data_IF_727800131394
#
_entry.id   IF_727800131394
#
_cell.length_a   1.000
_cell.length_b   1.000
_cell.length_c   1.000
_cell.angle_alpha   90.00
_cell.angle_beta   90.00
_cell.angle_gamma   90.00
#
_symmetry.space_group_name_H-M   'P 1'
#
loop_
_entity.id
_entity.type
_entity.pdbx_description
1 polymer ?
#
# COMPACT_ATOMS: atom_id res chain seq x y z
N UNK A 1 -36.14 -53.94 42.63
CA UNK A 1 -34.74 -52.94 42.68
C UNK A 1 -35.61 -51.44 42.70
N UNK A 2 -35.84 -50.59 43.86
CA UNK A 2 -35.71 -49.33 44.50
C UNK A 2 -35.71 -47.88 43.06
N UNK A 3 -36.04 -47.17 42.82
CA UNK A 3 -35.66 -46.17 41.68
C UNK A 3 -34.57 -45.47 42.09
N UNK A 4 -34.45 -45.30 43.69
CA UNK A 4 -33.96 -44.66 44.62
C UNK A 4 -32.30 -45.54 44.62
N UNK A 5 -31.91 -46.26 44.25
CA UNK A 5 -31.04 -47.21 43.86
C UNK A 5 -30.21 -47.19 42.70
N UNK A 6 -31.10 -47.15 41.49
CA UNK A 6 -30.72 -46.68 40.39
C UNK A 6 -30.01 -45.80 40.14
N UNK A 7 -30.65 -44.28 40.43
CA UNK A 7 -30.17 -42.75 40.34
C UNK A 7 -28.79 -42.92 41.16
N UNK A 8 -28.75 -43.78 42.46
CA UNK A 8 -27.36 -43.76 43.15
C UNK A 8 -26.63 -44.42 42.73
N UNK A 9 -27.07 -45.79 41.74
CA UNK A 9 -26.29 -46.35 40.93
C UNK A 9 -25.69 -45.45 39.89
N UNK A 10 -25.91 -44.56 39.55
CA UNK A 10 -25.55 -43.65 37.86
C UNK A 10 -25.15 -42.68 37.93
N UNK A 11 -25.79 -41.90 38.94
CA UNK A 11 -24.93 -40.52 39.78
C UNK A 11 -23.20 -41.06 40.43
N UNK A 12 -22.98 -42.41 40.77
CA UNK A 12 -21.91 -43.08 41.29
C UNK A 12 -21.00 -43.56 39.52
N UNK A 13 -21.49 -43.85 38.98
CA UNK A 13 -21.14 -44.60 37.41
C UNK A 13 -20.20 -42.76 37.16
N UNK A 14 -21.32 -41.66 36.69
CA UNK A 14 -21.04 -40.51 36.73
C UNK A 14 -19.52 -40.05 36.66
N UNK A 15 -19.51 -39.95 38.77
CA UNK A 15 -19.03 -39.74 39.22
C UNK A 15 -17.28 -40.31 38.88
N UNK A 16 -17.69 -41.41 39.01
CA UNK A 16 -16.51 -42.48 38.33
C UNK A 16 -15.91 -42.17 37.36
N UNK A 17 -16.74 -41.40 36.27
CA UNK A 17 -16.46 -41.44 34.85
C UNK A 17 -15.62 -39.62 34.80
N UNK A 18 -16.34 -39.20 35.51
CA UNK A 18 -15.37 -37.58 35.93
C UNK A 18 -14.20 -37.49 36.82
N UNK A 19 -14.23 -38.22 37.52
CA UNK A 19 -12.49 -38.65 38.19
C UNK A 19 -11.90 -39.15 37.35
N UNK A 20 -12.27 -40.50 36.47
CA UNK A 20 -11.44 -41.09 35.70
C UNK A 20 -10.85 -39.61 34.29
N UNK A 21 -11.60 -39.15 33.87
CA UNK A 21 -11.26 -37.90 32.91
C UNK A 21 -10.33 -36.58 33.27
N UNK A 22 -10.77 -36.26 34.72
CA UNK A 22 -9.96 -35.76 35.56
C UNK A 22 -8.50 -35.97 35.87
N UNK A 23 -8.41 -37.70 36.38
CA UNK A 23 -7.21 -38.36 36.72
C UNK A 23 -6.30 -38.35 34.72
N UNK A 24 -6.99 -38.83 34.17
CA UNK A 24 -6.46 -38.95 32.80
C UNK A 24 -5.80 -37.61 32.51
N UNK A 25 -6.44 -36.50 32.08
CA UNK A 25 -6.60 -35.17 32.06
C UNK A 25 -5.10 -35.05 32.94
N UNK A 26 -5.11 -34.93 34.20
CA UNK A 26 -4.06 -34.47 34.91
C UNK A 26 -2.31 -35.62 35.17
N UNK A 27 -2.97 -36.78 34.31
CA UNK A 27 -1.99 -37.34 34.05
C UNK A 27 -1.33 -37.50 32.84
N UNK A 28 -1.62 -36.51 31.50
CA UNK A 28 -1.55 -36.44 30.82
C UNK A 28 -0.97 -35.44 30.50
N UNK A 29 -1.31 -34.61 31.35
CA UNK A 29 -0.51 -32.66 31.38
C UNK A 29 0.70 -33.33 32.22
N UNK A 30 0.81 -33.97 33.17
CA UNK A 30 2.60 -34.37 34.01
C UNK A 30 3.14 -34.88 32.78
N UNK A 31 2.98 -35.67 32.12
CA UNK A 31 3.83 -36.68 31.16
C UNK A 31 4.01 -35.77 29.93
N UNK A 32 3.17 -34.26 29.59
CA UNK A 32 3.80 -33.32 28.37
C UNK A 32 4.41 -32.48 29.48
N UNK A 33 4.41 -32.24 30.59
CA UNK A 33 5.39 -31.71 31.35
C UNK A 33 6.31 -32.46 31.56
N UNK A 34 6.73 -33.36 31.52
CA UNK A 34 7.72 -33.84 31.71
C UNK A 34 8.94 -34.49 30.47
N UNK A 35 8.61 -33.48 29.09
CA UNK A 35 8.76 -33.99 28.12
C UNK A 35 9.87 -32.60 27.52
N UNK A 36 11.22 -32.76 27.29
CA UNK A 36 11.52 -31.71 26.86
C UNK A 36 12.06 -31.99 25.48
N UNK A 37 12.15 -30.43 24.69
CA UNK A 37 11.95 -30.73 23.45
C UNK A 37 14.21 -31.30 22.93
N UNK A 38 13.59 -32.24 22.14
CA UNK A 38 14.84 -33.20 22.22
C UNK A 38 15.66 -32.81 21.04
N UNK A 39 15.08 -32.30 19.75
CA UNK A 39 16.28 -31.36 18.64
C UNK A 39 15.31 -30.28 17.77
N UNK A 40 15.74 -29.49 17.49
CA UNK A 40 15.47 -28.49 16.20
C UNK A 40 15.25 -28.86 14.82
N UNK A 41 14.31 -29.11 14.04
CA UNK A 41 14.07 -29.15 12.96
C UNK A 41 13.66 -28.09 11.93
N UNK A 42 14.56 -27.87 10.82
CA UNK A 42 14.16 -26.31 10.07
C UNK A 42 13.84 -26.84 8.87
N UNK A 43 12.79 -26.76 8.28
CA UNK A 43 12.51 -27.06 6.87
C UNK A 43 11.95 -25.69 6.39
N UNK A 44 12.76 -25.54 4.96
CA UNK A 44 12.26 -24.30 4.08
C UNK A 44 12.15 -25.12 3.31
N UNK A 45 10.54 -24.74 3.18
CA UNK A 45 9.18 -25.79 2.41
C UNK A 45 9.77 -23.86 0.77
N UNK A 46 9.65 -24.25 -0.32
CA UNK A 46 10.04 -23.66 -1.48
C UNK A 46 11.15 -22.86 -1.90
N UNK A 47 12.32 -24.54 -1.99
CA UNK A 47 13.62 -23.83 -3.27
C UNK A 47 13.13 -23.45 -4.66
N UNK A 48 13.03 -22.09 -4.30
CA UNK A 48 12.97 -21.69 -6.18
C UNK A 48 14.15 -21.54 -6.86
N UNK A 49 13.81 -22.19 -8.03
CA UNK A 49 14.68 -22.02 -9.09
C UNK A 49 15.82 -20.94 -8.92
N UNK A 50 15.10 -19.95 -8.45
CA UNK A 50 15.94 -18.36 -8.43
C UNK A 50 16.73 -18.96 -7.05
N UNK A 51 16.95 -19.39 -6.09
CA UNK A 51 18.15 -19.72 -5.29
C UNK A 51 17.09 -19.69 -3.81
N UNK A 52 18.01 -19.72 -2.81
CA UNK A 52 17.68 -19.57 -1.70
C UNK A 52 18.56 -18.38 -0.55
N UNK A 53 16.96 -17.51 0.00
CA UNK A 53 17.37 -16.51 0.60
C UNK A 53 17.45 -16.77 2.20
N UNK A 54 16.69 -17.62 2.80
CA UNK A 54 16.76 -18.01 3.84
C UNK A 54 17.55 -19.48 4.35
N UNK A 55 18.09 -20.00 4.88
CA UNK A 55 19.06 -20.85 5.26
C UNK A 55 18.82 -21.64 6.89
N UNK A 56 18.70 -22.42 6.59
CA UNK A 56 18.89 -23.23 8.06
C UNK A 56 19.92 -22.42 9.07
N UNK A 57 20.37 -22.78 8.64
CA UNK A 57 21.81 -21.76 9.64
C UNK A 57 21.62 -20.35 9.73
N UNK A 58 20.76 -19.74 9.27
CA UNK A 58 20.64 -18.41 9.38
C UNK A 58 19.72 -18.18 10.52
N UNK A 59 18.42 -19.16 10.57
CA UNK A 59 17.21 -19.34 10.99
C UNK A 59 17.89 -19.94 12.79
N UNK A 60 18.69 -20.89 12.62
CA UNK A 60 19.37 -20.84 14.27
C UNK A 60 19.75 -20.05 14.64
N UNK A 61 20.62 -19.32 13.80
CA UNK A 61 21.31 -18.32 14.22
C UNK A 61 20.66 -16.71 15.18
N UNK A 62 19.15 -17.10 14.60
CA UNK A 62 18.31 -15.62 14.62
C UNK A 62 17.56 -16.39 15.86
N UNK A 63 17.51 -17.38 16.33
CA UNK A 63 16.74 -18.05 17.88
C UNK A 63 18.14 -18.12 18.57
N UNK A 64 18.90 -18.52 18.21
CA UNK A 64 19.92 -18.88 19.34
C UNK A 64 20.51 -16.99 20.09
N UNK A 65 20.50 -16.50 18.73
CA UNK A 65 20.77 -14.58 19.35
C UNK A 65 19.35 -14.41 20.25
N UNK A 66 18.27 -14.59 19.92
CA UNK A 66 17.09 -14.15 20.56
C UNK A 66 17.07 -14.52 22.65
N UNK A 67 17.76 -15.57 22.90
CA UNK A 67 17.91 -16.09 23.99
C UNK A 67 16.51 -17.09 24.30
N UNK A 68 15.46 -17.45 23.44
CA UNK A 68 14.71 -18.33 23.40
C UNK A 68 15.45 -19.74 23.58
N UNK A 69 14.68 -20.07 24.61
CA UNK A 69 15.20 -21.27 24.91
C UNK A 69 14.45 -22.44 24.40
N UNK A 70 15.39 -23.55 23.08
CA UNK A 70 14.70 -24.63 22.31
C UNK A 70 14.64 -25.97 23.07
N UNK A 71 16.17 -26.40 22.37
CA UNK A 71 16.33 -27.65 22.56
C UNK A 71 16.71 -28.19 24.53
N UNK A 72 16.36 -28.51 25.09
CA UNK A 72 16.07 -29.08 26.38
C UNK A 72 14.88 -28.57 27.01
N UNK A 73 14.48 -27.45 27.00
CA UNK A 73 13.26 -26.73 27.13
C UNK A 73 12.25 -27.57 27.38
N UNK A 74 11.37 -27.76 28.31
CA UNK A 74 9.90 -28.64 28.43
C UNK A 74 9.17 -28.22 27.26
N UNK A 75 8.83 -28.91 26.92
CA UNK A 75 7.62 -28.59 25.26
C UNK A 75 6.34 -27.55 25.81
N UNK A 76 5.74 -28.03 26.74
CA UNK A 76 4.90 -26.61 27.19
C UNK A 76 5.38 -25.39 27.77
N UNK A 77 6.86 -24.93 27.57
CA UNK A 77 7.73 -23.61 27.88
C UNK A 77 8.19 -23.21 27.15
N UNK A 78 8.38 -23.79 25.91
CA UNK A 78 9.28 -23.18 24.65
C UNK A 78 8.01 -21.80 24.04
N UNK A 79 8.33 -21.11 24.02
CA UNK A 79 7.37 -19.81 22.97
C UNK A 79 7.87 -19.64 21.60
N UNK A 80 6.64 -20.75 21.17
CA UNK A 80 6.70 -21.08 20.19
C UNK A 80 5.87 -19.14 19.09
N UNK A 81 5.66 -18.72 19.50
CA UNK A 81 4.83 -17.51 19.10
C UNK A 81 5.88 -16.24 19.01
N UNK A 82 6.76 -16.37 20.32
CA UNK A 82 7.89 -15.84 20.32
C UNK A 82 8.94 -16.02 18.48
N UNK A 83 9.20 -17.26 18.64
CA UNK A 83 10.05 -17.75 17.44
C UNK A 83 9.32 -17.59 16.49
N UNK A 84 8.06 -17.49 16.50
CA UNK A 84 7.07 -17.33 14.49
C UNK A 84 7.41 -15.96 14.90
N UNK A 85 7.05 -15.02 15.36
CA UNK A 85 7.09 -13.88 15.19
C UNK A 85 8.85 -13.60 15.11
N UNK A 86 9.61 -13.59 15.89
CA UNK A 86 10.85 -13.52 15.28
C UNK A 86 11.60 -13.71 13.70
N UNK A 87 10.98 -14.59 13.47
CA UNK A 87 11.46 -15.24 12.22
C UNK A 87 10.76 -14.27 11.11
N UNK A 88 9.34 -14.04 11.32
CA UNK A 88 8.38 -13.13 10.58
C UNK A 88 9.28 -12.08 10.56
N UNK A 89 9.86 -11.72 11.13
CA UNK A 89 10.00 -10.10 11.06
C UNK A 89 11.43 -9.69 9.83
N UNK A 90 11.42 -11.04 9.60
CA UNK A 90 12.99 -11.00 8.15
C UNK A 90 12.14 -10.95 7.04
N UNK A 91 12.15 -9.80 6.34
CA UNK A 91 11.52 -9.82 4.88
C UNK A 91 11.43 -10.51 3.99
N UNK A 92 12.49 -11.91 3.93
CA UNK A 92 12.34 -12.33 3.16
C UNK A 92 11.24 -14.04 3.55
N UNK A 93 10.74 -14.13 4.81
CA UNK A 93 9.71 -15.19 5.14
C UNK A 93 8.29 -14.59 4.64
N UNK A 94 7.36 -15.48 4.01
CA UNK A 94 6.18 -15.26 3.96
C UNK A 94 5.47 -15.82 4.88
N UNK A 95 5.71 -16.85 5.04
CA UNK A 95 4.94 -17.59 6.52
C UNK A 95 5.69 -18.87 7.37
N UNK A 96 5.67 -18.29 8.42
CA UNK A 96 6.25 -19.44 9.47
C UNK A 96 5.38 -19.87 10.34
N UNK A 97 5.88 -21.52 10.61
CA UNK A 97 4.75 -22.41 11.33
C UNK A 97 5.69 -22.99 12.34
N UNK A 98 5.82 -22.72 13.90
CA UNK A 98 6.78 -23.59 14.46
C UNK A 98 5.54 -24.67 15.95
N UNK A 99 6.08 -25.83 16.10
CA UNK A 99 5.71 -26.94 16.44
C UNK A 99 6.19 -28.00 17.12
N UNK A 100 5.74 -28.08 17.83
CA UNK A 100 6.65 -29.59 18.71
C UNK A 100 5.64 -30.74 18.27
N UNK A 101 6.50 -32.02 18.04
CA UNK A 101 5.70 -32.87 17.23
C UNK A 101 5.60 -33.87 18.39
N UNK A 102 5.26 -35.41 18.57
CA UNK A 102 4.78 -35.90 19.53
C UNK A 102 6.29 -36.59 20.01
N UNK A 103 7.22 -36.65 19.10
CA UNK A 103 8.74 -37.13 19.17
C UNK A 103 9.30 -35.93 19.91
N UNK A 104 9.13 -34.68 20.39
CA UNK A 104 10.02 -34.05 20.81
C UNK A 104 10.64 -33.27 19.96
N UNK A 105 10.19 -33.23 18.97
CA UNK A 105 11.47 -32.51 17.96
C UNK A 105 10.27 -31.19 17.53
N UNK A 106 10.98 -29.84 17.76
CA UNK A 106 10.45 -28.74 17.54
C UNK A 106 10.69 -28.29 15.60
N UNK A 107 9.76 -28.39 15.33
CA UNK A 107 9.75 -27.72 13.89
C UNK A 107 9.41 -26.97 13.63
N UNK A 108 10.40 -26.16 12.72
CA UNK A 108 10.05 -24.73 12.39
C UNK A 108 10.14 -24.82 10.63
N UNK A 109 8.95 -24.62 10.10
CA UNK A 109 8.40 -24.85 9.06
C UNK A 109 8.11 -23.62 8.22
N UNK A 110 9.45 -22.64 7.35
CA UNK A 110 9.59 -21.49 6.57
C UNK A 110 9.08 -21.74 5.23
N UNK A 111 8.29 -20.67 4.77
CA UNK A 111 8.33 -20.29 3.28
C UNK A 111 8.66 -19.21 3.21
N UNK A 112 9.83 -19.14 1.99
CA UNK A 112 10.30 -17.96 1.73
C UNK A 112 9.60 -17.41 0.78
N UNK A 113 9.77 -15.88 0.60
CA UNK A 113 8.83 -14.84 -0.74
C UNK A 113 9.44 -15.54 -1.83
N UNK A 114 9.05 -15.10 -2.58
CA UNK A 114 9.28 -15.03 -4.42
C UNK A 114 9.17 -13.84 -4.45
N UNK A 115 10.67 -13.00 -4.61
CA UNK A 115 10.78 -11.91 -5.66
C UNK A 115 10.54 -12.00 -6.88
N UNK A 116 9.87 -10.99 -7.60
CA UNK A 116 9.66 -10.93 -9.03
C UNK A 116 10.65 -10.18 -9.61
N UNK A 117 11.06 -9.25 -9.42
CA UNK A 117 11.97 -7.84 -9.59
C UNK A 117 13.21 -7.53 -8.02
N UNK A 118 13.97 -7.11 -8.79
CA UNK A 118 14.79 -6.33 -7.86
C UNK A 118 15.23 -4.70 -8.20
N UNK A 119 14.73 -4.19 -7.57
CA UNK A 119 14.66 -2.91 -7.91
C UNK A 119 15.70 -2.24 -7.08
N UNK A 120 16.55 -1.50 -8.54
CA UNK A 120 17.89 -0.44 -7.82
C UNK A 120 17.44 0.76 -8.38
N UNK A 121 16.69 1.84 -7.61
CA UNK A 121 16.32 2.67 -8.35
C UNK A 121 16.20 4.12 -6.78
N UNK A 122 17.06 5.28 -6.87
CA UNK A 122 17.19 5.96 -6.26
C UNK A 122 17.64 5.75 -4.33
N UNK A 123 19.10 5.01 -4.95
CA UNK A 123 19.68 4.94 -3.65
C UNK A 123 18.82 3.28 -3.01
N UNK A 124 17.81 2.96 -3.53
CA UNK A 124 16.93 1.42 -2.91
C UNK A 124 17.65 0.40 -3.68
N UNK A 125 17.54 -0.62 -2.96
CA UNK A 125 18.11 -2.02 -2.79
C UNK A 125 17.24 -2.57 -2.41
N UNK A 126 15.99 -3.33 -3.14
CA UNK A 126 15.23 -3.62 -2.51
C UNK A 126 14.48 -4.78 -3.67
N UNK A 127 13.75 -6.17 -3.06
CA UNK A 127 12.89 -6.93 -3.85
C UNK A 127 12.00 -6.68 -3.79
N UNK A 128 10.67 -7.13 -4.89
CA UNK A 128 9.39 -7.12 -4.52
C UNK A 128 8.79 -8.19 -5.29
N UNK A 129 7.76 -8.73 -4.75
CA UNK A 129 7.51 -9.44 -4.96
C UNK A 129 6.05 -9.49 -6.25
N UNK A 130 5.72 -10.15 -7.04
CA UNK A 130 4.15 -9.91 -7.51
C UNK A 130 3.06 -9.15 -6.66
N UNK A 131 2.93 -9.69 -5.61
CA UNK A 131 1.86 -8.45 -4.89
C UNK A 131 2.31 -7.48 -4.56
N UNK A 132 3.43 -6.79 -4.75
CA UNK A 132 4.13 -5.54 -4.54
C UNK A 132 4.55 -5.56 -3.08
N UNK A 133 4.72 -6.76 -2.63
CA UNK A 133 5.49 -6.40 -0.63
C UNK A 133 6.72 -6.34 -1.45
N UNK A 134 7.33 -5.13 -1.05
CA UNK A 134 8.39 -4.51 -0.46
C UNK A 134 9.50 -5.27 0.43
N UNK A 135 11.19 -6.11 0.12
CA UNK A 135 11.93 -6.34 1.30
C UNK A 135 13.02 -5.79 0.85
N UNK A 136 14.12 -5.00 2.08
CA UNK A 136 15.48 -5.28 1.12
C UNK A 136 16.58 -6.58 0.81
N UNK A 137 17.11 -6.03 -0.05
CA UNK A 137 18.12 -7.29 -0.64
C UNK A 137 19.30 -7.07 0.35
N UNK A 138 19.24 -8.69 0.48
CA UNK A 138 20.72 -9.42 1.20
C UNK A 138 22.21 -8.79 0.47
N UNK A 139 22.94 -8.27 0.94
CA UNK A 139 24.11 -7.89 0.82
C UNK A 139 24.93 -9.18 0.23
N UNK A 140 24.88 -10.07 0.81
CA UNK A 140 25.60 -11.31 0.90
C UNK A 140 25.20 -12.52 -0.42
N UNK A 141 23.92 -12.09 -1.11
CA UNK A 141 23.11 -13.19 -1.74
C UNK A 141 22.83 -12.15 -2.93
N UNK A 142 22.59 -12.92 -4.11
CA UNK A 142 21.61 -12.31 -4.81
C UNK A 142 20.59 -13.24 -5.75
N UNK A 143 19.38 -12.63 -5.81
CA UNK A 143 18.75 -14.35 -6.41
C UNK A 143 18.85 -13.46 -8.60
N UNK A 144 18.28 -14.48 -9.29
CA UNK A 144 18.08 -14.22 -10.68
C UNK A 144 17.05 -13.97 -10.64
N UNK A 145 16.81 -12.35 -11.01
CA UNK A 145 15.37 -11.89 -11.23
C UNK A 145 15.58 -10.52 -11.95
N UNK A 146 14.74 -9.91 -13.17
CA UNK A 146 14.82 -8.90 -13.36
C UNK A 146 15.50 -7.47 -12.57
N UNK A 147 16.23 -6.62 -13.00
CA UNK A 147 16.47 -5.54 -12.16
C UNK A 147 15.72 -4.41 -13.05
N UNK A 148 14.97 -3.71 -12.27
CA UNK A 148 14.69 -2.51 -12.39
C UNK A 148 15.75 -1.06 -12.05
N UNK A 149 15.93 -0.33 -12.92
CA UNK A 149 17.05 0.90 -12.82
C UNK A 149 16.23 1.87 -13.28
N UNK A 150 16.89 3.20 -12.90
CA UNK A 150 16.57 4.24 -13.96
C UNK A 150 16.10 5.61 -12.62
N UNK A 151 15.72 6.89 -13.14
CA UNK A 151 15.24 6.95 -12.27
C UNK A 151 13.89 7.43 -12.27
N UNK A 152 13.11 6.40 -12.05
CA UNK A 152 12.09 5.75 -11.54
C UNK A 152 11.72 6.09 -9.98
N UNK A 153 10.41 6.54 -9.62
CA UNK A 153 10.49 6.79 -7.87
C UNK A 153 9.29 6.17 -7.69
N UNK A 154 9.62 5.11 -7.03
CA UNK A 154 8.49 4.31 -6.79
C UNK A 154 7.38 5.10 -4.99
N UNK A 155 5.97 5.02 -5.65
CA UNK A 155 4.94 5.43 -4.82
C UNK A 155 5.11 5.33 -2.78
N UNK A 156 6.64 4.69 -2.24
CA UNK A 156 7.14 4.49 -0.91
C UNK A 156 8.55 4.76 -0.40
N UNK A 157 9.11 5.48 0.59
CA UNK A 157 10.33 5.54 0.87
C UNK A 157 10.87 4.51 0.76
N UNK A 158 12.41 5.04 0.73
CA UNK A 158 13.83 4.15 -0.12
C UNK A 158 13.88 3.02 1.20
N UNK A 159 13.59 3.35 1.98
CA UNK A 159 14.03 2.33 3.03
C UNK A 159 12.65 1.56 4.12
N UNK A 160 11.62 1.85 3.14
CA UNK A 160 10.30 0.61 3.40
C UNK A 160 10.46 -0.44 3.30
N UNK A 161 9.63 -1.55 3.85
CA UNK A 161 9.50 -3.10 3.83
C UNK A 161 8.35 -3.37 4.34
N UNK A 162 7.28 -4.13 3.43
CA UNK A 162 5.85 -4.12 4.04
C UNK A 162 5.50 -4.13 2.06
N UNK A 163 4.05 -4.19 2.45
CA UNK A 163 2.97 -4.07 1.71
C UNK A 163 3.44 -2.99 1.00
N UNK A 164 3.19 -2.59 -0.64
CA UNK A 164 3.02 -1.04 -1.18
C UNK A 164 1.81 -0.03 -0.80
N UNK A 165 1.04 -1.63 -0.75
CA UNK A 165 -0.79 -0.84 -0.80
C UNK A 165 -0.61 -0.15 0.40
N UNK A 166 0.23 -1.30 1.59
CA UNK A 166 -0.38 -0.84 3.20
C UNK A 166 0.39 0.83 2.99
N UNK A 167 1.27 1.17 2.93
CA UNK A 167 1.91 2.07 2.24
C UNK A 167 1.11 3.55 2.40
N UNK A 168 0.71 2.80 0.86
CA UNK A 168 0.16 4.35 -0.08
C UNK A 168 -0.97 4.20 1.03
N UNK A 169 -1.94 3.57 1.50
CA UNK A 169 -2.93 3.54 2.63
C UNK A 169 -2.76 4.25 3.48
N UNK A 170 -1.65 4.44 3.79
CA UNK A 170 -1.58 5.22 4.92
C UNK A 170 -1.31 6.40 4.72
N UNK A 171 -0.26 6.92 3.54
CA UNK A 171 -0.18 8.34 3.14
C UNK A 171 -1.57 8.62 2.63
N UNK A 172 -2.57 7.99 1.93
CA UNK A 172 -3.83 9.01 1.70
C UNK A 172 -4.76 9.05 2.66
N UNK A 173 -4.59 8.22 3.86
CA UNK A 173 -5.46 8.46 5.19
C UNK A 173 -4.82 9.65 5.68
N UNK A 174 -3.88 10.02 5.51
CA UNK A 174 -3.14 11.58 6.46
C UNK A 174 -3.66 12.51 5.50
N UNK A 175 -3.35 12.34 4.29
CA UNK A 175 -3.99 13.64 3.00
C UNK A 175 -5.43 13.35 3.40
N UNK A 176 -6.31 12.37 3.61
CA UNK A 176 -8.11 12.81 3.69
C UNK A 176 -8.20 13.60 5.18
N UNK A 177 -7.47 13.10 6.16
CA UNK A 177 -7.24 13.71 8.12
C UNK A 177 -7.17 15.42 7.33
N UNK A 178 -6.08 15.59 6.33
CA UNK A 178 -5.50 17.39 5.97
C UNK A 178 -6.91 17.67 5.45
N UNK A 179 -7.45 17.24 4.22
CA UNK A 179 -8.81 17.46 3.80
C UNK A 179 -9.99 18.06 4.65
N UNK A 180 -9.99 16.82 5.49
CA UNK A 180 -11.07 16.66 6.93
C UNK A 180 -10.65 17.83 7.31
N UNK A 181 -9.19 18.40 7.95
CA UNK A 181 -9.18 19.62 8.84
C UNK A 181 -9.28 21.29 8.28
N UNK A 182 -8.95 21.32 7.23
CA UNK A 182 -9.14 21.89 6.30
C UNK A 182 -10.75 22.79 6.11
N UNK A 183 -11.96 21.39 5.88
CA UNK A 183 -12.94 21.52 5.57
C UNK A 183 -13.21 22.05 7.03
N UNK A 184 -13.10 21.45 8.11
CA UNK A 184 -13.12 22.72 9.19
C UNK A 184 -12.62 24.08 9.66
N UNK A 185 -11.65 24.53 8.74
CA UNK A 185 -11.27 25.59 8.89
C UNK A 185 -12.10 26.82 7.84
N UNK A 186 -13.14 26.12 7.18
CA UNK A 186 -14.25 26.94 6.67
C UNK A 186 -15.24 26.90 7.41
N UNK A 187 -15.22 26.33 8.64
CA UNK A 187 -17.17 26.05 9.17
C UNK A 187 -16.86 28.05 9.72
N UNK A 188 -15.84 28.64 9.99
CA UNK A 188 -16.26 29.90 11.06
C UNK A 188 -16.78 30.62 9.50
N UNK A 189 -16.40 30.57 8.02
CA UNK A 189 -16.78 31.56 7.46
C UNK A 189 -18.49 30.87 6.83
N UNK A 190 -18.47 29.75 6.52
CA UNK A 190 -20.08 29.52 6.69
C UNK A 190 -21.10 29.76 7.75
N UNK A 191 -20.53 29.93 9.38
CA UNK A 191 -21.58 30.70 9.98
C UNK A 191 -21.56 32.45 10.11
N UNK A 192 -20.47 32.95 9.79
CA UNK A 192 -20.92 34.33 9.18
C UNK A 192 -21.45 34.59 7.95
N UNK A 193 -21.23 33.72 6.69
CA UNK A 193 -22.38 34.07 5.56
C UNK A 193 -23.39 33.39 6.04
N UNK A 194 -23.89 32.58 6.63
CA UNK A 194 -25.46 32.29 6.99
C UNK A 194 -25.89 33.66 7.84
N UNK A 195 -25.24 34.40 8.91
CA UNK A 195 -25.65 35.26 9.64
C UNK A 195 -25.36 36.65 8.64
N UNK A 196 -24.79 36.85 7.72
CA UNK A 196 -24.99 37.71 6.67
C UNK A 196 -26.19 38.01 5.90
N UNK A 197 -26.49 36.32 5.26
CA UNK A 197 -27.69 36.41 4.77
C UNK A 197 -28.54 36.51 5.86
N UNK A 198 -29.22 36.30 6.50
CA UNK A 198 -30.89 36.93 7.49
C UNK A 198 -29.78 38.06 7.95
N UNK A 199 -29.14 38.69 7.87
CA UNK A 199 -29.11 40.30 8.42
C UNK A 199 -29.18 40.90 6.87
N UNK A 200 -28.73 40.53 5.76
CA UNK A 200 -29.97 41.13 3.94
C UNK A 200 -31.11 40.80 4.49
N UNK A 201 -31.46 39.87 4.75
CA UNK A 201 -32.96 39.24 4.91
C UNK A 201 -34.02 40.30 5.70
N UNK A 202 -33.15 40.62 7.04
CA UNK A 202 -34.15 41.39 7.91
C UNK A 202 -33.66 43.50 6.88
N UNK A 203 -33.06 43.43 6.27
CA UNK A 203 -32.73 44.67 5.49
C UNK A 203 -33.89 44.88 4.98
N UNK A 204 -33.87 43.67 3.79
CA UNK A 204 -35.42 43.94 3.04
C UNK A 204 -36.57 44.07 3.99
N UNK A 205 -36.70 43.27 5.08
CA UNK A 205 -38.10 43.49 5.43
C UNK A 205 -38.17 44.58 6.20
N UNK A 206 -37.47 45.64 6.52
CA UNK A 206 -37.47 47.00 7.08
C UNK A 206 -38.24 48.37 6.34
N UNK A 207 -39.20 48.45 6.90
CA UNK A 207 -40.33 48.94 5.98
C UNK A 207 -40.61 50.49 6.90
N UNK A 208 -40.88 52.05 6.38
CA UNK A 208 -41.81 52.46 7.53
C UNK A 208 -43.11 52.59 6.96
N UNK A 209 -43.86 52.43 7.59
CA UNK A 209 -45.65 52.86 7.63
C UNK A 209 -45.90 54.24 8.24
N UNK A 210 -46.35 54.79 6.96
CA UNK A 210 -47.50 56.10 7.67
C UNK A 210 -48.64 55.40 8.99
N UNK A 211 -48.64 56.50 9.83
CA UNK A 211 -49.41 56.38 10.73
C UNK A 211 -50.25 57.33 11.12
N UNK A 212 -51.73 56.88 10.39
CA UNK A 212 -52.72 57.65 10.45
C UNK A 212 -52.88 58.65 11.93
N UNK A 213 -52.82 58.47 12.60
CA UNK A 213 -52.93 58.60 14.10
C UNK A 213 -51.77 60.12 14.45
N UNK A 214 -51.20 59.98 13.84
CA UNK A 214 -49.87 61.14 13.87
C UNK A 214 -50.27 62.54 12.90
N UNK A 215 -49.96 63.52 13.17
CA UNK A 215 -50.45 64.42 12.24
C UNK A 215 -48.90 65.00 12.06
N UNK A 216 -48.88 63.95 10.48
CA UNK A 216 -47.68 63.88 9.90
C UNK A 216 -47.65 64.17 8.91
N UNK A 217 -46.85 65.32 8.27
CA UNK A 217 -46.87 66.34 6.98
C UNK A 217 -46.55 64.68 6.41
N UNK A 218 -46.86 64.96 4.64
CA UNK A 218 -46.42 63.94 3.24
C UNK A 218 -44.61 64.25 3.69
N UNK A 219 -43.90 65.57 3.91
CA UNK A 219 -42.67 66.14 3.60
C UNK A 219 -42.09 65.24 4.60
N UNK A 220 -42.65 65.55 5.88
CA UNK A 220 -41.85 64.42 7.11
C UNK A 220 -42.05 62.69 6.93
N UNK A 221 -43.04 61.99 6.76
CA UNK A 221 -42.76 61.00 5.83
C UNK A 221 -42.16 60.68 4.80
N UNK A 222 -41.68 61.54 4.10
CA UNK A 222 -40.91 61.11 2.90
C UNK A 222 -39.44 61.53 3.46
N UNK A 223 -39.31 62.30 3.98
CA UNK A 223 -37.82 62.90 5.63
C UNK A 223 -37.64 61.41 5.85
N UNK A 224 -38.29 60.93 6.71
CA UNK A 224 -38.07 59.53 6.78
C UNK A 224 -37.91 58.08 6.36
N UNK A 225 -38.91 58.04 5.40
CA UNK A 225 -38.46 57.34 3.85
C UNK A 225 -37.48 57.17 3.51
N UNK A 226 -36.35 58.36 3.29
CA UNK A 226 -35.56 59.11 2.58
C UNK A 226 -34.31 58.40 3.54
N UNK A 227 -34.22 58.44 4.83
CA UNK A 227 -33.47 58.49 5.85
C UNK A 227 -32.91 57.27 6.18
N UNK A 228 -34.22 56.42 5.69
CA UNK A 228 -34.25 54.68 5.95
C UNK A 228 -33.80 54.12 4.67
N UNK A 229 -33.87 54.72 3.14
CA UNK A 229 -32.99 54.06 2.44
C UNK A 229 -32.03 54.35 2.38
N UNK A 230 -31.52 55.74 2.69
CA UNK A 230 -29.70 55.97 2.89
C UNK A 230 -29.15 55.01 3.90
N UNK A 231 -29.82 54.99 5.00
CA UNK A 231 -29.25 53.96 6.22
C UNK A 231 -29.20 51.89 5.79
N UNK A 232 -30.08 51.89 4.71
CA UNK A 232 -30.48 50.55 4.01
C UNK A 232 -28.85 50.41 3.18
N UNK A 233 -29.21 51.65 2.44
CA UNK A 233 -27.36 51.40 1.21
C UNK A 233 -26.69 51.39 1.94
N UNK A 234 -26.27 52.23 3.26
CA UNK A 234 -25.17 52.06 4.09
C UNK A 234 -24.41 50.87 4.39
N UNK A 235 -25.91 50.14 5.29
CA UNK A 235 -25.69 48.79 5.40
C UNK A 235 -25.60 47.61 3.91
N UNK A 236 -25.92 48.19 3.29
CA UNK A 236 -25.66 46.55 2.34
C UNK A 236 -24.32 46.53 2.01
N UNK A 237 -23.67 48.02 1.49
CA UNK A 237 -22.68 48.42 1.57
C UNK A 237 -21.50 47.74 2.35
N UNK A 238 -21.41 47.65 3.54
CA UNK A 238 -21.04 46.75 4.80
C UNK A 238 -21.26 45.04 4.48
N UNK A 239 -22.53 44.71 4.18
CA UNK A 239 -23.12 43.47 4.00
C UNK A 239 -22.04 43.02 2.93
N UNK A 240 -22.18 43.77 1.36
CA UNK A 240 -21.40 43.24 0.52
C UNK A 240 -19.75 42.85 0.60
N UNK A 241 -19.31 44.16 1.55
CA UNK A 241 -17.59 43.76 1.94
C UNK A 241 -17.48 42.43 2.92
N UNK A 242 -18.25 42.36 3.83
CA UNK A 242 -18.24 41.26 4.32
C UNK A 242 -18.73 39.71 3.66
N UNK A 243 -19.69 39.56 2.73
CA UNK A 243 -19.66 38.82 1.79
C UNK A 243 -18.61 38.54 0.79
N UNK A 244 -17.77 39.48 0.38
CA UNK A 244 -16.55 39.54 -0.20
C UNK A 244 -15.23 38.92 0.25
N UNK A 245 -15.40 39.72 1.82
CA UNK A 245 -14.37 38.87 3.02
C UNK A 245 -14.53 37.44 3.31
N UNK A 246 -15.41 37.10 2.99
CA UNK A 246 -16.25 35.33 3.47
C UNK A 246 -15.99 34.64 2.15
N UNK A 247 -16.00 34.91 0.79
CA UNK A 247 -15.79 34.31 0.04
C UNK A 247 -14.39 33.99 -0.49
N UNK A 248 -13.67 35.29 -0.16
CA UNK A 248 -11.86 35.46 -0.57
C UNK A 248 -11.52 34.08 0.38
N UNK A 249 -12.17 34.38 1.96
CA UNK A 249 -11.19 33.04 2.37
C UNK A 249 -11.76 31.91 2.69
N UNK A 250 -12.77 31.42 1.79
CA UNK A 250 -13.20 30.19 1.41
C UNK A 250 -12.63 29.80 0.75
N UNK A 251 -12.46 30.26 -0.56
CA UNK A 251 -11.44 30.50 -1.78
C UNK A 251 -10.47 29.70 -1.72
N UNK A 252 -9.52 30.74 -0.73
CA UNK A 252 -8.50 30.26 -0.50
C UNK A 252 -7.81 29.04 0.23
N UNK A 253 -9.15 28.98 1.12
CA UNK A 253 -8.99 27.51 2.17
C UNK A 253 -9.34 26.40 0.40
N UNK A 254 -10.11 26.66 -0.21
CA UNK A 254 -10.04 25.56 -1.43
C UNK A 254 -9.06 25.23 -2.45
N UNK A 255 -8.28 26.25 -2.73
CA UNK A 255 -7.36 25.96 -2.94
C UNK A 255 -6.39 25.21 -2.52
N UNK A 256 -6.08 25.21 -1.44
CA UNK A 256 -5.36 24.69 -0.57
C UNK A 256 -6.12 23.27 -0.36
N UNK A 257 -7.33 23.00 -0.50
CA UNK A 257 -7.83 21.42 -0.77
C UNK A 257 -7.36 21.16 -2.03
N UNK A 258 -7.51 21.24 -2.89
CA UNK A 258 -7.20 21.32 -4.22
C UNK A 258 -5.82 20.62 -4.21
N UNK A 259 -5.27 21.81 -4.02
CA UNK A 259 -3.99 21.17 -3.83
C UNK A 259 -3.28 19.76 -3.10
N UNK A 260 -3.84 19.43 -2.11
CA UNK A 260 -4.18 18.23 -1.01
C UNK A 260 -4.69 17.21 -2.49
N UNK A 261 -5.86 17.06 -2.70
CA UNK A 261 -6.28 16.54 -3.78
C UNK A 261 -6.13 16.27 -5.01
N UNK A 262 -4.80 17.21 -5.09
CA UNK A 262 -3.51 16.86 -6.73
C UNK A 262 -2.61 15.79 -6.21
N UNK A 263 -2.45 15.98 -4.65
CA UNK A 263 -1.11 15.32 -4.14
C UNK A 263 -1.70 14.07 -4.22
N UNK A 264 -3.31 13.47 -3.86
CA UNK A 264 -4.13 12.32 -3.58
C UNK A 264 -3.99 11.56 -4.99
N UNK A 265 -4.35 12.46 -5.62
CA UNK A 265 -4.48 11.45 -7.45
C UNK A 265 -3.27 11.13 -7.68
N UNK A 266 -2.01 11.93 -7.77
CA UNK A 266 -0.47 11.91 -7.89
C UNK A 266 0.22 10.52 -7.44
N UNK A 267 -0.19 10.68 -5.83
CA UNK A 267 0.06 9.34 -5.21
C UNK A 267 -0.95 7.64 -6.02
N UNK A 268 -2.13 8.21 -5.78
CA UNK A 268 -3.15 6.92 -6.62
C UNK A 268 -1.96 6.36 -8.03
N UNK A 269 -2.23 7.30 -8.71
CA UNK A 269 -1.36 6.97 -10.00
C UNK A 269 -0.30 6.81 -10.07
N UNK A 270 0.78 7.16 -9.29
CA UNK A 270 2.51 6.20 -8.53
C UNK A 270 1.86 4.67 -8.46
N UNK A 271 0.85 4.67 -7.74
CA UNK A 271 0.78 3.31 -6.95
C UNK A 271 0.15 2.26 -8.62
N UNK A 272 -0.75 2.61 -9.33
CA UNK A 272 -1.19 2.45 -10.23
C UNK A 272 -0.37 1.84 -11.17
N UNK A 273 1.26 3.18 -11.63
CA UNK A 273 2.17 2.36 -12.50
C UNK A 273 3.11 1.71 -11.89
N UNK A 274 3.18 1.80 -10.36
CA UNK A 274 3.89 0.38 -9.94
C UNK A 274 3.21 -0.82 -10.35
N UNK A 275 2.05 -0.67 -9.92
CA UNK A 275 1.65 -1.97 -10.26
C UNK A 275 1.51 -2.56 -11.52
N UNK A 276 1.20 -1.40 -12.22
CA UNK A 276 1.73 -2.50 -14.03
C UNK A 276 2.87 -2.49 -14.64
N UNK A 277 4.34 -1.71 -13.73
CA UNK A 277 5.66 -2.47 -14.06
C UNK A 277 5.63 -3.64 -13.25
N UNK A 278 4.79 -4.16 -12.59
CA UNK A 278 4.60 -5.75 -11.91
C UNK A 278 4.57 -6.46 -12.83
N UNK A 279 3.00 -6.21 -13.22
CA UNK A 279 2.51 -6.98 -14.44
C UNK A 279 3.17 -6.86 -15.26
N UNK A 280 3.68 -5.92 -16.09
CA UNK A 280 4.53 -5.83 -17.04
C UNK A 280 5.86 -7.09 -17.17
N UNK A 281 6.75 -6.99 -15.46
CA UNK A 281 7.43 -7.76 -15.22
C UNK A 281 7.20 -9.35 -15.27
N UNK A 282 6.27 -9.50 -14.70
CA UNK A 282 5.43 -10.54 -14.68
C UNK A 282 5.46 -11.36 -16.26
N UNK A 283 4.76 -10.31 -16.98
CA UNK A 283 4.20 -10.54 -18.53
C UNK A 283 5.76 -11.17 -18.95
N UNK A 284 6.72 -10.56 -18.54
CA UNK A 284 8.28 -10.74 -19.44
C UNK A 284 8.80 -12.32 -18.17
N UNK A 285 8.78 -12.57 -17.60
CA UNK A 285 8.92 -13.71 -16.78
C UNK A 285 7.54 -15.04 -16.96
N UNK A 286 7.04 -14.84 -17.35
CA UNK A 286 6.02 -15.94 -18.26
C UNK A 286 6.49 -16.65 -19.39
N UNK A 287 6.87 -15.33 -20.41
CA UNK A 287 7.57 -16.01 -21.65
C UNK A 287 9.04 -16.32 -21.33
N UNK A 288 9.07 -17.82 -21.99
CA UNK A 288 10.51 -18.07 -21.94
C UNK A 288 11.74 -17.17 -22.65
N UNK A 289 11.06 -17.08 -23.84
CA UNK A 289 12.30 -15.84 -24.41
C UNK A 289 12.66 -14.96 -23.98
N UNK A 290 11.41 -13.92 -23.39
CA UNK A 290 11.46 -12.72 -22.83
C UNK A 290 11.97 -12.81 -21.75
N UNK A 291 12.08 -13.84 -20.59
CA UNK A 291 12.70 -13.88 -19.63
C UNK A 291 14.31 -14.23 -19.73
N UNK A 292 14.61 -14.60 -20.44
CA UNK A 292 16.36 -15.36 -21.02
C UNK A 292 17.08 -13.68 -21.76
N UNK A 293 16.26 -13.21 -22.09
CA UNK A 293 16.55 -11.86 -22.93
C UNK A 293 16.43 -10.81 -22.39
N UNK A 294 15.78 -10.11 -21.62
CA UNK A 294 15.37 -9.27 -20.76
C UNK A 294 16.52 -9.25 -19.23
N UNK A 295 17.38 -8.63 -19.73
CA UNK A 295 18.20 -8.82 -18.59
C UNK A 295 18.43 -7.18 -17.47
N UNK A 296 17.72 -6.46 -17.80
CA UNK A 296 17.47 -5.05 -17.37
C UNK A 296 15.99 -4.15 -17.51
N UNK A 297 15.56 -3.61 -16.97
CA UNK A 297 14.52 -2.87 -17.45
C UNK A 297 14.79 -1.43 -16.64
N UNK A 298 15.14 -0.72 -17.40
CA UNK A 298 15.14 1.12 -17.31
C UNK A 298 13.84 1.75 -17.62
N UNK A 299 13.34 2.38 -16.09
CA UNK A 299 12.08 2.78 -15.63
C UNK A 299 12.50 4.59 -15.79
N UNK A 300 11.33 4.94 -16.08
CA UNK A 300 11.32 6.37 -15.89
C UNK A 300 10.11 6.75 -15.80
N UNK A 301 9.93 7.99 -14.95
CA UNK A 301 8.98 8.72 -15.00
C UNK A 301 9.27 9.85 -15.81
N UNK A 302 8.33 10.48 -17.05
CA UNK A 302 8.27 11.60 -17.54
C UNK A 302 8.06 12.59 -17.05
N UNK A 303 8.05 14.03 -17.72
CA UNK A 303 7.77 15.23 -17.34
C UNK A 303 5.86 15.97 -17.03
N UNK A 304 5.56 14.67 -18.01
CA UNK A 304 3.99 14.47 -17.64
C UNK A 304 3.59 13.73 -16.66
N UNK A 305 3.98 12.83 -15.83
CA UNK A 305 4.07 12.24 -14.76
C UNK A 305 4.24 10.54 -15.23
N UNK A 306 3.77 9.91 -16.55
CA UNK A 306 3.76 9.16 -16.89
C UNK A 306 4.94 8.14 -16.76
N UNK A 307 4.64 6.64 -16.45
CA UNK A 307 5.70 5.67 -16.83
C UNK A 307 6.11 5.09 -17.85
N UNK A 308 7.47 5.09 -18.80
CA UNK A 308 7.89 4.36 -19.74
C UNK A 308 8.97 3.64 -19.32
N UNK A 309 9.55 2.74 -20.11
CA UNK A 309 10.33 1.73 -19.50
C UNK A 309 11.20 1.34 -21.09
N UNK A 310 12.46 0.90 -21.01
CA UNK A 310 13.10 0.76 -22.08
C UNK A 310 14.09 -0.70 -21.61
N UNK A 311 13.81 -1.56 -22.31
CA UNK A 311 14.88 -2.76 -22.31
C UNK A 311 16.07 -2.70 -22.42
N UNK A 312 16.69 -3.65 -21.40
CA UNK A 312 18.28 -3.97 -22.20
C UNK A 312 18.58 -5.93 -22.03
N UNK A 313 18.54 -6.07 -23.66
CA UNK A 313 19.07 -7.41 -23.96
C UNK A 313 19.77 -7.81 -23.46
N UNK A 314 19.99 -9.16 -23.24
CA UNK A 314 21.35 -9.76 -23.72
C UNK A 314 22.19 -9.99 -24.66
N UNK A 315 21.11 -10.55 -25.71
CA UNK A 315 21.83 -10.63 -26.92
C UNK A 315 22.18 -10.32 -28.31
N UNK A 316 22.25 -8.30 -27.68
CA UNK A 316 22.78 -7.15 -28.32
C UNK A 316 23.05 -6.08 -27.23
N UNK A 317 24.22 -5.12 -28.47
CA UNK A 317 24.25 -3.80 -27.35
C UNK A 317 23.50 -3.27 -28.15
N UNK A 318 22.10 -3.45 -27.42
CA UNK A 318 21.44 -2.06 -28.24
C UNK A 318 20.66 -1.67 -27.16
N UNK A 319 19.95 -0.86 -26.78
CA UNK A 319 18.34 -0.51 -26.21
C UNK A 319 17.19 -0.50 -26.90
N UNK A 320 16.58 -1.18 -26.29
CA UNK A 320 14.83 -1.62 -26.75
C UNK A 320 13.96 -0.13 -25.78
N UNK A 321 13.65 0.77 -26.69
CA UNK A 321 12.64 1.86 -26.01
C UNK A 321 11.17 1.21 -26.50
N UNK A 322 10.93 0.56 -24.82
CA UNK A 322 9.54 0.60 -24.83
C UNK A 322 8.53 1.25 -24.98
N UNK A 323 8.36 2.35 -23.94
CA UNK A 323 7.93 3.69 -23.63
C UNK A 323 6.91 2.86 -22.37
N UNK A 324 5.70 3.65 -22.91
CA UNK A 324 4.38 3.09 -22.07
C UNK A 324 4.04 1.75 -21.97
N UNK A 325 3.63 0.83 -20.94
CA UNK A 325 3.36 0.09 -20.60
C UNK A 325 1.72 -0.53 -21.09
N UNK A 326 1.07 0.08 -22.38
CA UNK A 326 0.19 -0.60 -23.13
C UNK A 326 0.57 -1.26 -24.04
N UNK A 327 -0.37 -2.21 -24.69
CA UNK A 327 -0.14 -2.99 -25.91
C UNK A 327 0.74 -3.60 -25.69
N UNK A 328 0.86 -4.76 -24.52
CA UNK A 328 2.31 -5.35 -24.31
C UNK A 328 1.91 -5.80 -25.91
N UNK A 329 1.20 -6.93 -26.09
CA UNK A 329 1.06 -8.04 -27.08
C UNK A 329 1.77 -7.40 -28.08
N UNK A 330 1.21 -6.52 -28.71
CA UNK A 330 1.20 -5.77 -29.90
C UNK A 330 2.61 -5.38 -29.98
N UNK A 331 3.60 -4.97 -28.94
CA UNK A 331 4.43 -4.96 -28.82
C UNK A 331 5.64 -5.55 -28.79
N UNK A 332 5.70 -6.52 -28.19
CA UNK A 332 6.08 -7.86 -28.00
C UNK A 332 5.98 -8.35 -29.17
N UNK A 333 4.77 -8.82 -29.73
CA UNK A 333 4.93 -9.08 -31.00
C UNK A 333 5.67 -8.88 -31.79
N UNK A 334 5.46 -7.38 -32.19
CA UNK A 334 6.14 -6.87 -33.02
C UNK A 334 7.90 -7.14 -33.06
N UNK A 335 8.22 -6.95 -31.83
CA UNK A 335 9.84 -6.98 -30.89
C UNK A 335 10.24 -8.67 -31.89
N UNK A 336 9.04 -9.52 -31.49
CA UNK A 336 9.71 -10.67 -31.47
C UNK A 336 9.93 -11.30 -33.22
N UNK A 337 8.63 -10.76 -34.07
CA UNK A 337 9.18 -10.87 -35.71
C UNK A 337 10.51 -10.08 -36.02
N UNK A 338 10.58 -9.11 -35.26
CA UNK A 338 11.98 -8.07 -35.67
C UNK A 338 13.06 -9.03 -35.36
N UNK A 339 13.12 -9.54 -33.75
CA UNK A 339 14.23 -10.46 -33.40
C UNK A 339 14.24 -11.92 -34.88
N UNK A 340 13.63 -12.37 -35.19
CA UNK A 340 13.13 -13.36 -36.00
C UNK A 340 14.12 -13.34 -37.75
N UNK A 341 13.33 -12.20 -37.84
CA UNK A 341 13.71 -11.71 -39.66
C UNK A 341 14.71 -10.60 -39.55
N UNK A 342 14.26 -9.72 -39.16
CA UNK A 342 15.18 -8.50 -38.61
C UNK A 342 16.65 -8.60 -38.83
N UNK A 343 16.92 -8.54 -37.25
CA UNK A 343 17.77 -8.34 -36.53
C UNK A 343 19.11 -9.95 -37.64
N UNK A 344 18.96 -10.88 -37.98
CA UNK A 344 19.44 -11.69 -38.71
C UNK A 344 19.64 -11.44 -39.79
N UNK A 345 18.87 -10.55 -40.89
CA UNK A 345 19.15 -9.92 -42.14
C UNK A 345 20.26 -9.09 -41.99
N UNK A 346 20.16 -7.73 -41.61
CA UNK A 346 20.84 -7.02 -40.81
C UNK A 346 22.65 -6.97 -39.94
N UNK A 347 22.25 -7.83 -39.26
CA UNK A 347 23.38 -7.81 -38.39
C UNK A 347 23.55 -7.47 -36.69
N UNK A 348 23.19 -8.04 -35.53
CA UNK A 348 22.37 -7.72 -34.44
C UNK A 348 23.53 -6.53 -33.75
N UNK A 349 24.79 -6.24 -34.76
CA UNK A 349 25.68 -4.89 -33.92
C UNK A 349 25.23 -3.59 -34.60
N UNK A 350 24.55 -3.55 -35.53
CA UNK A 350 24.24 -2.31 -36.33
C UNK A 350 23.61 -1.38 -35.95
N UNK A 351 22.48 -1.93 -34.88
CA UNK A 351 21.48 -0.67 -34.44
C UNK A 351 22.07 -0.58 -32.84
N UNK A 352 22.03 0.98 -32.33
CA UNK A 352 22.38 1.14 -30.72
C UNK A 352 20.72 0.85 -30.06
N UNK A 353 19.82 1.48 -30.99
CA UNK A 353 18.09 1.66 -30.68
C UNK A 353 17.55 1.47 -31.67
N UNK A 354 16.37 0.46 -30.42
CA UNK A 354 14.90 -0.07 -31.13
C UNK A 354 14.04 0.41 -30.89
N UNK A 355 13.05 0.72 -31.73
CA UNK A 355 12.10 1.91 -30.90
C UNK A 355 10.68 1.04 -31.22
N UNK A 356 9.55 0.66 -30.48
CA UNK A 356 8.73 -0.11 -30.59
C UNK A 356 8.07 0.58 -30.47
N UNK A 357 7.55 2.15 -29.98
CA UNK A 357 6.49 2.47 -29.25
C UNK A 357 5.43 2.91 -30.30
N UNK A 358 5.57 3.22 -31.67
CA UNK A 358 4.82 3.14 -32.69
C UNK A 358 4.30 2.43 -33.03
N UNK A 359 2.80 2.81 -33.67
CA UNK A 359 2.06 1.48 -33.95
C UNK A 359 2.25 0.70 -34.47
N UNK A 360 2.37 0.44 -36.48
CA UNK A 360 2.81 -0.51 -37.32
C UNK A 360 3.85 -0.70 -37.39
N UNK A 361 5.25 -0.33 -37.05
CA UNK A 361 6.41 -0.50 -36.91
C UNK A 361 7.73 -0.52 -35.94
N UNK A 362 8.44 -0.66 -36.47
CA UNK A 362 10.26 -0.48 -35.51
C UNK A 362 10.56 0.02 -35.83
N UNK A 363 11.24 0.81 -35.49
CA UNK A 363 11.86 2.06 -35.80
C UNK A 363 13.93 1.85 -34.95
N UNK A 364 14.49 2.03 -35.95
CA UNK A 364 15.98 1.59 -35.70
C UNK A 364 16.79 2.66 -35.56
N UNK A 365 17.81 2.91 -34.84
CA UNK A 365 18.65 4.05 -34.81
C UNK A 365 20.55 3.27 -35.22
N UNK A 366 20.75 3.41 -36.04
CA UNK A 366 22.28 3.22 -36.03
C UNK A 366 23.06 3.35 -35.05
N UNK A 367 23.87 2.95 -34.60
CA UNK A 367 25.19 2.90 -33.82
C UNK A 367 25.62 4.56 -33.96
#
# INVERSE_FOLDING_TARGET
>A
MNRILRYALFALLWAAVAAYVLYAGASARRARAARSVARLEIAIVDSTSQGQLVTSRQVRGWIARSGIRTVGAPVDGVDLAGIEQLIACNGFVAKVAAYVSYDGALHVVIRQRKPLLRLLTDGRNAYVTDRGYVFAAPRASSLYVPVVTGPYRPPFPADYAGDAREAIDAELRKLDERIAGLEREKYPFYKRELKNDRNIADLRRMRIKQQWWRLETDSMFQLRVDRLKAHKEQLRRGYRYEARFIAEGIDRISERQETVRRAQKKLEKSYEDFMKLLTFVEYVEEDDFWRSEVVQIVARTTSSGALEVDLVPRSGRFLIRFGRLERLDEKFGKLQRFYRSGLPAVGWETYGVIDVRYGNQVVCRKK
#
